data_IF_048521524042
#
_entry.id   IF_048521524042
#
_cell.length_a   1.000
_cell.length_b   1.000
_cell.length_c   1.000
_cell.angle_alpha   90.00
_cell.angle_beta   90.00
_cell.angle_gamma   90.00
#
_symmetry.space_group_name_H-M   'P 1'
#
loop_
_entity.id
_entity.type
_entity.pdbx_description
1 polymer ?
#
# COMPACT_ATOMS: atom_id res chain seq x y z
N UNK A 1 56.43 6.64 -7.84
CA UNK A 1 54.78 7.25 -7.93
C UNK A 1 54.12 6.14 -7.20
N UNK A 2 53.45 6.70 -6.20
CA UNK A 2 52.89 5.73 -5.43
C UNK A 2 51.40 5.54 -6.23
N UNK A 3 50.78 4.72 -6.77
CA UNK A 3 49.90 4.94 -7.23
C UNK A 3 48.63 4.77 -5.70
N UNK A 4 47.92 5.51 -5.87
CA UNK A 4 46.61 5.94 -5.11
C UNK A 4 45.96 4.85 -5.23
N UNK A 5 45.39 4.18 -4.44
CA UNK A 5 44.38 3.28 -4.29
C UNK A 5 43.15 3.85 -3.94
N UNK A 6 42.29 4.08 -4.50
CA UNK A 6 40.90 4.97 -3.83
C UNK A 6 40.42 4.54 -2.59
N UNK A 7 40.24 5.22 -1.68
CA UNK A 7 40.44 5.25 -0.70
C UNK A 7 38.63 4.59 -0.48
N UNK A 8 38.39 3.68 1.04
CA UNK A 8 37.20 2.72 0.35
C UNK A 8 36.14 3.75 1.02
N UNK A 9 36.03 5.03 0.63
CA UNK A 9 34.74 5.99 0.93
C UNK A 9 33.61 5.28 0.10
N UNK A 10 32.41 4.90 0.75
CA UNK A 10 31.29 5.21 0.00
C UNK A 10 30.47 3.59 0.23
N UNK A 11 30.37 2.39 0.50
CA UNK A 11 29.71 1.09 0.24
C UNK A 11 29.00 1.25 1.71
N UNK A 12 29.01 1.47 2.69
CA UNK A 12 28.43 1.62 4.06
C UNK A 12 27.33 2.37 4.36
N UNK A 13 27.02 3.19 3.07
CA UNK A 13 25.59 4.08 3.33
C UNK A 13 24.60 3.10 2.77
N UNK A 14 24.23 1.88 3.42
CA UNK A 14 23.06 1.24 3.36
C UNK A 14 21.76 1.57 4.29
N UNK A 15 21.98 3.00 4.54
CA UNK A 15 20.56 3.31 5.46
C UNK A 15 20.84 4.79 4.77
N UNK A 16 20.29 4.96 3.71
CA UNK A 16 19.89 6.76 3.21
C UNK A 16 18.73 6.72 4.55
N UNK A 17 19.47 8.00 5.08
CA UNK A 17 18.51 8.78 6.52
C UNK A 17 17.36 9.26 5.22
N UNK A 18 16.35 9.09 5.41
CA UNK A 18 14.52 9.59 4.94
C UNK A 18 14.06 10.21 6.03
N UNK A 19 14.10 11.30 6.65
CA UNK A 19 13.09 12.22 7.55
C UNK A 19 13.04 10.84 8.95
N UNK A 20 14.42 10.44 8.97
CA UNK A 20 14.83 9.73 10.46
C UNK A 20 14.25 8.52 10.56
N UNK A 21 14.20 7.79 9.57
CA UNK A 21 14.14 6.38 9.14
C UNK A 21 15.41 6.03 8.36
N UNK A 22 15.44 4.32 8.77
CA UNK A 22 16.46 4.04 7.89
C UNK A 22 16.13 3.07 6.80
N UNK A 23 16.06 3.36 5.78
CA UNK A 23 16.26 2.66 4.65
C UNK A 23 17.24 1.92 3.98
N UNK A 24 16.90 0.75 3.43
CA UNK A 24 17.75 -0.35 2.04
C UNK A 24 17.78 0.37 1.26
N UNK A 25 19.01 0.82 0.15
CA UNK A 25 18.97 0.96 -1.15
C UNK A 25 18.14 0.27 -1.61
N UNK A 26 17.32 0.76 -2.82
CA UNK A 26 16.67 0.11 -3.87
C UNK A 26 17.08 -1.31 -4.58
N UNK A 27 18.38 -1.07 -4.61
CA UNK A 27 19.04 -2.34 -5.17
C UNK A 27 19.10 -3.32 -3.98
N UNK A 28 19.13 -3.42 -2.83
CA UNK A 28 19.50 -4.45 -1.55
C UNK A 28 17.97 -4.47 -0.66
N UNK A 29 17.23 -3.86 -1.26
CA UNK A 29 15.63 -3.87 -0.47
C UNK A 29 14.70 -3.82 -1.23
N UNK A 30 13.59 -4.85 -1.26
CA UNK A 30 12.67 -4.58 -2.44
C UNK A 30 11.56 -4.39 -2.00
N UNK A 31 10.75 -3.37 -2.84
CA UNK A 31 9.73 -2.30 -2.78
C UNK A 31 8.01 -3.06 -2.52
N UNK A 32 7.55 -2.43 -1.10
CA UNK A 32 6.66 -3.77 -0.78
C UNK A 32 5.17 -3.10 -1.19
N UNK A 33 4.39 -3.64 -1.77
CA UNK A 33 2.77 -3.32 -2.09
C UNK A 33 2.09 -3.53 -0.77
N UNK A 34 1.60 -2.52 -0.08
CA UNK A 34 0.69 -2.48 1.05
C UNK A 34 -0.91 -2.39 0.55
N UNK A 35 -1.75 -3.27 0.51
CA UNK A 35 -3.09 -3.34 0.53
C UNK A 35 -4.11 -3.29 1.55
N UNK A 36 -4.20 -1.77 1.70
CA UNK A 36 -5.20 -1.66 3.11
C UNK A 36 -6.79 -2.07 2.24
N UNK A 37 -7.55 -2.13 3.20
CA UNK A 37 -9.13 -2.50 3.54
C UNK A 37 -9.97 -1.81 4.52
N UNK A 38 -11.10 -1.41 4.54
CA UNK A 38 -12.04 -1.38 5.70
C UNK A 38 -13.51 -1.53 5.34
N UNK A 39 -14.13 -2.00 5.85
CA UNK A 39 -15.95 -1.61 6.00
C UNK A 39 -15.80 0.22 5.50
N UNK A 40 -17.21 0.40 5.12
CA UNK A 40 -17.51 1.36 4.31
C UNK A 40 -17.58 2.66 5.82
N UNK A 41 -16.76 3.32 5.27
CA UNK A 41 -16.90 4.63 6.33
C UNK A 41 -15.63 4.57 7.20
N UNK A 42 -14.82 3.58 7.09
CA UNK A 42 -13.34 3.85 7.87
C UNK A 42 -12.48 4.54 7.99
N UNK A 43 -12.12 5.62 6.60
CA UNK A 43 -11.64 6.80 6.70
C UNK A 43 -10.22 5.89 5.92
N UNK A 44 -10.16 5.07 5.41
CA UNK A 44 -9.50 3.80 4.56
C UNK A 44 -8.60 5.23 3.64
N UNK A 45 -9.46 6.33 2.79
CA UNK A 45 -8.17 6.89 1.50
C UNK A 45 -7.81 7.79 2.02
N UNK A 46 -8.23 8.73 3.03
CA UNK A 46 -7.43 9.54 4.24
C UNK A 46 -6.35 9.08 4.43
N UNK A 47 -6.72 7.76 5.42
CA UNK A 47 -5.42 7.16 5.70
C UNK A 47 -4.41 7.16 5.36
N UNK A 48 -4.60 6.42 4.14
CA UNK A 48 -3.37 6.20 2.74
C UNK A 48 -2.48 7.35 2.14
N UNK A 49 -3.21 8.52 2.40
CA UNK A 49 -2.97 9.40 1.58
C UNK A 49 -2.17 10.56 2.75
N UNK A 50 -3.03 10.15 4.19
CA UNK A 50 -1.74 10.50 5.52
C UNK A 50 -0.31 9.99 5.45
N UNK A 51 -0.48 8.73 5.09
CA UNK A 51 0.71 8.01 5.44
C UNK A 51 1.52 8.22 4.59
N UNK A 52 1.20 8.43 3.01
CA UNK A 52 1.96 9.04 1.94
C UNK A 52 2.46 10.06 2.15
N UNK A 53 2.24 11.24 2.96
CA UNK A 53 2.26 12.37 3.15
C UNK A 53 3.64 12.24 4.36
N UNK A 54 3.26 11.64 4.58
CA UNK A 54 4.18 11.67 6.42
C UNK A 54 5.74 11.29 5.64
N UNK A 55 5.84 10.53 4.59
CA UNK A 55 7.14 10.50 3.99
C UNK A 55 7.51 9.54 2.77
N UNK A 56 8.23 10.58 1.61
CA UNK A 56 8.86 10.57 0.54
C UNK A 56 8.99 9.15 0.21
N UNK A 57 9.02 7.92 0.59
CA UNK A 57 9.44 6.66 0.26
C UNK A 57 8.17 6.01 -0.26
N UNK A 58 7.02 6.56 0.29
CA UNK A 58 5.94 5.80 0.27
C UNK A 58 5.36 6.58 -0.63
N UNK A 59 3.76 5.90 -2.10
CA UNK A 59 3.21 6.89 -2.30
C UNK A 59 1.84 5.94 -2.42
N UNK A 60 1.05 6.43 -3.02
CA UNK A 60 -0.84 6.60 -2.92
C UNK A 60 -0.96 5.77 -4.17
N UNK A 61 -1.12 4.75 -4.71
CA UNK A 61 -1.82 4.75 -5.99
C UNK A 61 -3.07 4.92 -6.02
N UNK A 62 -3.72 6.06 -7.08
CA UNK A 62 -4.81 6.31 -7.50
C UNK A 62 -5.47 5.74 -8.77
N UNK A 63 -6.59 4.85 -8.03
CA UNK A 63 -7.34 3.93 -9.09
C UNK A 63 -7.92 5.11 -10.48
N UNK A 64 -8.87 3.87 -11.06
CA UNK A 64 -9.09 4.54 -12.51
C UNK A 64 -10.40 4.27 -11.98
N UNK A 65 -11.35 4.97 -12.11
CA UNK A 65 -13.36 4.49 -12.03
C UNK A 65 -13.88 5.31 -13.25
N UNK A 66 -15.02 4.60 -13.70
CA UNK A 66 -15.97 4.73 -14.04
C UNK A 66 -16.67 5.72 -14.41
N UNK A 67 -17.18 6.23 -13.07
CA UNK A 67 -17.94 7.02 -11.91
C UNK A 67 -17.55 8.55 -12.46
N UNK A 68 -18.32 8.96 -12.51
CA UNK A 68 -18.59 10.90 -12.80
C UNK A 68 -17.44 11.38 -11.67
N UNK A 69 -16.64 12.16 -11.80
CA UNK A 69 -16.48 13.28 -10.54
C UNK A 69 -17.44 13.85 -9.95
N UNK A 70 -17.07 13.75 -9.08
CA UNK A 70 -18.08 14.99 -7.67
C UNK A 70 -17.72 15.95 -7.41
N UNK A 71 -18.52 17.16 -7.10
CA UNK A 71 -17.96 18.32 -6.76
C UNK A 71 -16.85 18.28 -5.76
N UNK A 72 -15.69 18.99 -5.83
CA UNK A 72 -14.29 18.72 -5.67
C UNK A 72 -13.37 17.78 -5.78
N UNK A 73 -13.94 16.48 -6.58
CA UNK A 73 -12.72 15.37 -7.08
C UNK A 73 -12.01 16.24 -8.31
N UNK A 74 -10.72 15.80 -8.26
CA UNK A 74 -9.94 16.25 -8.84
C UNK A 74 -9.21 14.96 -9.57
N UNK A 75 -9.65 15.06 -11.33
CA UNK A 75 -8.76 14.06 -11.73
C UNK A 75 -6.96 13.64 -12.22
N UNK A 76 -6.80 12.61 -11.47
CA UNK A 76 -5.32 12.08 -11.30
C UNK A 76 -5.18 12.57 -10.21
N UNK A 77 -5.94 13.29 -9.31
CA UNK A 77 -5.71 13.38 -7.64
C UNK A 77 -6.56 12.27 -6.85
N UNK A 78 -7.79 12.27 -7.72
CA UNK A 78 -8.85 11.25 -6.43
C UNK A 78 -8.91 9.92 -6.98
N UNK A 79 -9.27 9.77 -8.27
CA UNK A 79 -9.24 8.87 -9.29
C UNK A 79 -8.71 9.31 -10.57
N UNK A 80 -8.65 8.95 -11.23
CA UNK A 80 -8.41 8.76 -12.87
C UNK A 80 -9.76 8.34 -13.81
N UNK A 81 -10.61 9.25 -13.99
CA UNK A 81 -11.92 9.06 -14.49
C UNK A 81 -11.73 9.10 -15.90
N UNK A 82 -12.01 7.47 -16.58
CA UNK A 82 -12.30 7.35 -17.50
C UNK A 82 -13.69 7.08 -18.24
N UNK A 83 -13.77 6.75 -19.29
CA UNK A 83 -15.36 6.51 -19.56
C UNK A 83 -15.27 4.81 -19.91
N UNK A 84 -16.45 4.71 -19.83
CA UNK A 84 -16.96 2.83 -19.54
C UNK A 84 -16.05 2.25 -20.69
N UNK A 85 -15.55 2.78 -22.11
CA UNK A 85 -15.31 2.35 -22.83
C UNK A 85 -13.65 2.78 -22.88
N UNK A 86 -13.05 3.58 -22.52
CA UNK A 86 -11.83 3.76 -22.15
C UNK A 86 -11.06 2.59 -21.21
N UNK A 87 -12.26 2.46 -20.07
CA UNK A 87 -11.94 1.62 -19.37
C UNK A 87 -11.84 0.08 -19.46
N UNK A 88 -12.83 -0.21 -20.67
CA UNK A 88 -12.92 -1.82 -21.01
C UNK A 88 -11.49 -1.78 -21.91
N UNK A 89 -11.47 -0.55 -22.95
CA UNK A 89 -9.79 -0.98 -23.57
C UNK A 89 -8.84 -0.98 -22.90
N UNK A 90 -8.80 -0.48 -21.51
CA UNK A 90 -7.42 -0.80 -20.72
C UNK A 90 -7.37 -2.05 -19.92
N UNK A 91 -8.79 -2.37 -19.59
CA UNK A 91 -9.38 -3.95 -19.14
C UNK A 91 -8.44 -5.05 -20.35
N UNK A 92 -9.22 -4.90 -21.22
CA UNK A 92 -8.78 -6.07 -22.11
C UNK A 92 -7.50 -5.73 -22.60
N UNK A 93 -6.60 -5.12 -22.49
CA UNK A 93 -4.92 -4.65 -22.58
C UNK A 93 -4.45 -5.21 -21.10
N UNK A 94 -5.13 -5.94 -20.37
CA UNK A 94 -4.18 -6.49 -19.54
C UNK A 94 -4.12 -5.66 -18.09
N UNK A 95 -4.25 -4.00 -18.39
CA UNK A 95 -3.53 -2.94 -17.74
C UNK A 95 -3.89 -2.88 -16.10
N UNK A 96 -4.90 -3.76 -15.62
CA UNK A 96 -5.62 -3.66 -14.50
C UNK A 96 -4.46 -4.69 -13.18
N UNK A 97 -4.74 -4.66 -12.28
CA UNK A 97 -3.83 -5.77 -11.34
C UNK A 97 -5.51 -6.64 -10.61
N UNK A 98 -6.17 -5.19 -10.46
CA UNK A 98 -7.69 -5.66 -9.66
C UNK A 98 -8.24 -5.03 -10.60
N UNK A 99 -9.86 -5.54 -11.00
CA UNK A 99 -10.87 -4.63 -11.24
C UNK A 99 -11.90 -4.96 -10.03
N UNK A 100 -12.59 -4.36 -9.70
CA UNK A 100 -13.68 -4.50 -9.31
C UNK A 100 -15.32 -3.96 -9.39
N UNK A 101 -16.36 -4.03 -9.13
CA UNK A 101 -17.87 -3.46 -9.81
C UNK A 101 -18.47 -2.83 -8.74
N UNK A 102 -18.66 -1.44 -8.14
CA UNK A 102 -19.12 -0.86 -6.67
C UNK A 102 -20.23 -0.26 -7.66
N UNK A 103 -21.26 -0.10 -6.71
CA UNK A 103 -22.86 0.21 -7.26
C UNK A 103 -22.63 0.64 -9.04
N UNK A 104 -22.80 -0.22 -9.57
CA UNK A 104 -22.47 0.03 -11.16
C UNK A 104 -21.39 0.70 -11.88
N UNK A 105 -20.41 1.07 -11.09
CA UNK A 105 -19.19 1.74 -11.63
C UNK A 105 -18.21 0.78 -11.36
N UNK A 106 -17.28 0.92 -11.98
CA UNK A 106 -16.02 0.12 -12.19
C UNK A 106 -14.85 0.84 -11.77
N UNK A 107 -14.09 -0.03 -10.90
CA UNK A 107 -12.46 0.73 -10.48
C UNK A 107 -11.66 -0.44 -10.50
N UNK A 108 -10.41 0.46 -11.12
CA UNK A 108 -9.21 -0.52 -11.36
C UNK A 108 -7.76 0.37 -10.83
N UNK A 109 -7.02 -0.63 -10.82
CA UNK A 109 -5.50 -0.66 -9.86
C UNK A 109 -4.48 -0.60 -11.09
N UNK A 110 -4.39 0.50 -11.54
CA UNK A 110 -3.50 0.21 -12.59
C UNK A 110 -1.90 -0.74 -12.19
N UNK A 111 -1.90 -1.64 -13.53
CA UNK A 111 -0.47 -2.18 -13.02
C UNK A 111 1.31 -1.14 -13.11
N UNK A 112 0.88 -0.55 -14.25
CA UNK A 112 1.79 0.54 -14.30
C UNK A 112 2.24 1.22 -13.73
N UNK A 113 0.97 1.67 -12.76
CA UNK A 113 1.54 2.83 -11.59
C UNK A 113 2.41 2.14 -10.15
N UNK A 114 1.78 0.75 -10.06
CA UNK A 114 3.36 0.09 -9.15
C UNK A 114 4.45 -0.17 -9.70
N UNK A 115 4.33 -0.35 -10.46
CA UNK A 115 5.77 -1.05 -11.31
C UNK A 115 6.60 0.30 -11.66
N UNK A 116 6.32 1.40 -11.77
CA UNK A 116 7.01 2.76 -12.21
C UNK A 116 7.38 3.37 -10.36
N UNK A 117 6.60 3.18 -9.41
CA UNK A 117 6.75 3.32 -8.56
C UNK A 117 8.01 2.28 -7.75
N UNK A 118 7.63 0.84 -7.58
CA UNK A 118 8.49 -0.09 -7.20
C UNK A 118 10.06 0.29 -8.45
N UNK A 119 9.98 0.41 -9.64
CA UNK A 119 11.44 1.38 -10.29
C UNK A 119 11.64 2.25 -10.00
N UNK A 120 11.15 3.04 -8.87
CA UNK A 120 11.68 4.11 -8.10
C UNK A 120 12.08 4.24 -6.75
N UNK A 121 12.21 2.41 -5.88
CA UNK A 121 12.01 2.21 -4.91
C UNK A 121 11.27 2.91 -4.10
N UNK A 122 9.77 2.81 -4.06
CA UNK A 122 9.30 3.12 -3.81
C UNK A 122 7.87 2.03 -3.23
N UNK A 123 7.29 2.12 -1.81
CA UNK A 123 6.09 1.15 -2.00
C UNK A 123 4.99 1.77 -1.78
N UNK A 124 3.99 0.97 -2.33
CA UNK A 124 2.84 1.66 -2.93
C UNK A 124 1.58 1.27 -1.66
N UNK A 125 0.98 1.86 -1.83
CA UNK A 125 -0.10 1.83 -0.49
C UNK A 125 -1.72 1.91 -1.63
N UNK A 126 -2.29 1.16 -1.73
CA UNK A 126 -3.78 0.71 -2.43
C UNK A 126 -4.95 0.72 -1.19
N UNK A 127 -5.81 0.97 -1.89
CA UNK A 127 -6.65 1.27 -1.26
C UNK A 127 -8.25 0.65 -1.86
N UNK A 128 -8.27 -0.90 -1.32
CA UNK A 128 -9.48 -1.74 -2.47
C UNK A 128 -10.31 -1.97 -1.20
N UNK A 129 -11.44 -2.65 -1.73
CA UNK A 129 -12.49 -3.46 -1.45
C UNK A 129 -11.97 -5.34 -1.02
N UNK A 130 -12.32 -5.90 -0.53
CA UNK A 130 -11.86 -7.05 -0.10
C UNK A 130 -12.02 -7.76 -1.50
N UNK A 131 -12.84 -7.67 -2.38
CA UNK A 131 -12.51 -8.73 -3.54
C UNK A 131 -11.67 -8.29 -4.44
N UNK A 132 -11.02 -6.65 -4.55
CA UNK A 132 -9.79 -6.18 -5.13
C UNK A 132 -8.38 -6.80 -4.41
N UNK A 133 -8.71 -6.38 -2.97
CA UNK A 133 -7.72 -7.41 -2.15
C UNK A 133 -7.44 -9.12 -1.90
N UNK A 134 -8.25 -9.42 -2.61
CA UNK A 134 -8.44 -11.02 -2.32
C UNK A 134 -7.64 -11.15 -3.82
N UNK A 135 -7.96 -10.43 -4.75
CA UNK A 135 -7.17 -10.20 -6.21
C UNK A 135 -6.13 -10.01 -6.24
N UNK A 136 -5.98 -8.92 -5.78
CA UNK A 136 -4.32 -8.12 -5.68
C UNK A 136 -3.11 -9.50 -4.55
N UNK A 137 -3.25 -9.94 -3.27
CA UNK A 137 -2.83 -10.89 -2.54
C UNK A 137 -2.71 -12.18 -3.41
N UNK A 138 -3.88 -12.54 -4.51
CA UNK A 138 -3.64 -13.51 -5.83
C UNK A 138 -2.27 -13.63 -6.63
N UNK A 139 -1.65 -12.29 -6.37
CA UNK A 139 -1.18 -12.22 -7.61
C UNK A 139 0.29 -12.44 -7.08
N UNK A 140 1.77 -12.50 -8.15
CA UNK A 140 2.74 -12.53 -7.59
C UNK A 140 3.78 -11.59 -7.20
N UNK A 141 3.07 -10.27 -6.88
CA UNK A 141 3.64 -9.34 -6.16
C UNK A 141 3.71 -8.88 -4.33
N UNK A 142 4.48 -8.91 -4.11
CA UNK A 142 4.62 -9.31 -2.83
C UNK A 142 3.99 -8.00 -2.02
N UNK A 143 3.42 -8.54 -1.39
CA UNK A 143 1.80 -7.50 -0.67
C UNK A 143 1.97 -7.98 0.60
N UNK A 144 1.35 -6.48 1.00
CA UNK A 144 1.50 -6.85 3.06
C UNK A 144 0.00 -6.46 2.85
N UNK A 145 -0.76 -7.19 3.92
CA UNK A 145 -2.61 -6.74 3.51
C UNK A 145 -2.69 -5.89 4.67
N UNK A 146 -3.59 -5.05 5.51
CA UNK A 146 -3.87 -4.08 6.34
C UNK A 146 -5.22 -3.81 6.31
N UNK A 147 -6.40 -4.76 7.37
CA UNK A 147 -7.68 -4.35 7.77
C UNK A 147 -7.31 -3.71 8.73
N UNK A 148 -8.35 -2.20 8.13
CA UNK A 148 -8.95 -0.83 9.10
C UNK A 148 -10.37 -1.35 9.90
N UNK A 149 -10.71 -1.60 11.34
CA UNK A 149 -11.56 -1.36 11.90
C UNK A 149 -12.30 -0.26 12.65
N UNK A 150 -13.12 0.49 12.75
CA UNK A 150 -13.57 1.38 13.52
C UNK A 150 -13.12 0.71 14.99
N UNK A 151 -13.57 1.93 15.93
CA UNK A 151 -13.05 1.24 17.30
C UNK A 151 -14.30 0.60 18.61
N UNK A 152 -15.99 0.72 17.26
CA UNK A 152 -16.67 -0.18 18.05
C UNK A 152 -17.65 -0.48 16.98
N UNK A 153 -18.70 -1.13 17.03
CA UNK A 153 -19.69 -1.36 16.07
C UNK A 153 -20.80 -0.16 16.29
N UNK A 154 -20.75 0.14 17.45
CA UNK A 154 -21.51 1.98 17.29
C UNK A 154 -21.11 3.04 16.82
N UNK A 155 -19.61 2.58 16.62
CA UNK A 155 -18.86 4.37 15.90
C UNK A 155 -19.02 3.79 13.85
N UNK A 156 -18.69 2.50 13.92
CA UNK A 156 -19.12 2.11 12.57
C UNK A 156 -20.87 2.45 11.89
N UNK A 157 -21.46 2.45 13.26
CA UNK A 157 -23.52 2.81 12.57
C UNK A 157 -23.27 3.93 12.53
N UNK A 158 -22.59 5.01 13.21
CA UNK A 158 -22.75 6.20 13.34
C UNK A 158 -22.21 7.24 12.23
N UNK A 159 -20.95 6.10 11.72
CA UNK A 159 -20.00 7.22 10.32
C UNK A 159 -20.96 6.64 9.49
N UNK A 160 -21.94 5.53 9.37
CA UNK A 160 -22.50 5.11 8.47
C UNK A 160 -24.04 6.14 8.18
N UNK A 161 -24.38 6.22 9.33
CA UNK A 161 -25.61 7.11 9.59
C UNK A 161 -25.33 8.56 9.29
N UNK A 162 -23.83 9.11 9.20
CA UNK A 162 -23.27 10.40 8.89
C UNK A 162 -23.43 11.19 7.86
N UNK A 163 -23.86 10.26 6.75
CA UNK A 163 -24.43 10.61 5.61
C UNK A 163 -25.75 11.22 5.57
N UNK A 164 -26.11 12.22 5.68
CA UNK A 164 -26.95 12.96 6.07
C UNK A 164 -28.46 12.54 5.38
N UNK A 165 -28.59 11.54 4.36
CA UNK A 165 -30.09 11.44 3.62
C UNK A 165 -30.62 9.91 3.46
N UNK A 166 -29.58 9.13 4.27
CA UNK A 166 -30.15 7.44 4.30
C UNK A 166 -31.41 6.87 4.94
N UNK A 167 -32.44 6.24 4.80
CA UNK A 167 -33.25 5.93 5.38
C UNK A 167 -33.00 5.12 6.23
N UNK A 168 -33.66 4.50 7.30
CA UNK A 168 -33.27 3.61 8.96
C UNK A 168 -32.89 2.21 7.48
N UNK A 169 -34.02 1.88 6.76
CA UNK A 169 -34.17 0.68 5.87
C UNK A 169 -32.48 0.73 5.23
N UNK A 170 -31.72 1.89 4.83
CA UNK A 170 -30.56 1.75 3.96
C UNK A 170 -29.39 1.83 5.05
N UNK A 171 -29.43 2.35 6.08
CA UNK A 171 -28.58 1.78 6.96
C UNK A 171 -28.21 1.03 7.47
N UNK A 172 -29.60 -0.07 7.67
CA UNK A 172 -29.67 -1.31 8.30
C UNK A 172 -29.32 -2.23 6.93
N UNK A 173 -29.22 -1.77 5.67
CA UNK A 173 -28.59 -2.44 4.11
C UNK A 173 -26.94 -2.23 4.67
N UNK A 174 -26.54 -1.23 4.47
CA UNK A 174 -25.13 -1.29 5.12
C UNK A 174 -24.51 -1.40 5.79
N UNK A 175 -24.87 -1.74 7.16
CA UNK A 175 -24.59 -2.39 8.64
C UNK A 175 -24.45 -4.22 8.13
N UNK A 176 -25.41 -4.41 7.41
CA UNK A 176 -25.39 -6.24 7.01
C UNK A 176 -24.40 -6.28 6.29
N UNK A 177 -24.02 -5.45 5.08
CA UNK A 177 -22.86 -5.55 4.29
C UNK A 177 -21.69 -5.36 5.32
N UNK A 178 -21.36 -4.53 5.83
CA UNK A 178 -20.54 -3.77 6.46
C UNK A 178 -20.14 -5.38 7.41
N UNK A 179 -20.89 -5.70 7.86
CA UNK A 179 -20.86 -7.01 9.17
C UNK A 179 -20.04 -8.03 7.87
N UNK A 180 -20.60 -8.21 6.72
CA UNK A 180 -20.74 -9.42 5.72
C UNK A 180 -19.30 -9.18 5.38
N UNK A 181 -18.77 -7.90 5.25
CA UNK A 181 -17.14 -7.49 4.85
C UNK A 181 -16.42 -7.60 5.81
N UNK A 182 -16.56 -7.25 7.27
CA UNK A 182 -16.17 -7.78 8.79
C UNK A 182 -15.53 -9.01 8.57
N UNK A 183 -16.14 -10.40 8.12
CA UNK A 183 -15.43 -12.00 8.93
C UNK A 183 -14.61 -11.69 8.06
N UNK A 184 -14.17 -10.87 6.13
CA UNK A 184 -13.17 -11.32 5.74
C UNK A 184 -11.73 -10.90 6.72
N UNK A 185 -12.04 -10.36 7.83
CA UNK A 185 -10.51 -9.62 8.59
C UNK A 185 -9.62 -11.01 8.80
N UNK A 186 -9.89 -11.89 8.70
CA UNK A 186 -8.99 -13.10 9.06
C UNK A 186 -7.90 -13.28 7.55
N UNK A 187 -8.35 -12.92 6.79
CA UNK A 187 -7.31 -12.72 5.46
C UNK A 187 -6.39 -11.98 5.38
N UNK A 188 -6.56 -11.07 6.22
CA UNK A 188 -4.67 -10.14 6.44
C UNK A 188 -4.27 -10.11 7.00
N UNK A 189 -2.83 -9.92 6.95
CA UNK A 189 -1.80 -10.29 7.93
C UNK A 189 -2.13 -9.09 9.08
N UNK A 190 -2.57 -8.23 8.99
CA UNK A 190 -2.91 -7.28 9.70
C UNK A 190 -3.83 -6.35 10.36
N UNK A 191 -4.54 -6.11 11.61
CA UNK A 191 -6.16 -5.31 11.81
C UNK A 191 -5.06 -4.03 12.00
N UNK A 192 -5.83 -2.95 11.91
CA UNK A 192 -5.51 -1.82 12.81
C UNK A 192 -6.77 -1.47 13.08
N UNK A 193 -7.11 -0.63 14.40
CA UNK A 193 -7.88 -0.16 15.15
C UNK A 193 -7.80 1.57 15.06
N UNK A 194 -9.07 2.30 14.46
CA UNK A 194 -8.66 3.45 13.82
C UNK A 194 -9.93 4.41 14.54
N UNK A 195 -9.34 4.51 16.37
CA UNK A 195 -9.66 4.88 17.28
C UNK A 195 -9.67 6.38 17.49
N UNK A 196 -8.06 7.50 16.87
CA UNK A 196 -7.31 8.23 16.28
C UNK A 196 -7.35 8.37 15.79
N UNK A 197 -7.03 9.48 14.62
CA UNK A 197 -6.26 9.34 13.25
C UNK A 197 -5.25 9.67 12.73
N UNK A 198 -4.97 10.27 13.49
CA UNK A 198 -3.14 10.42 13.67
C UNK A 198 -2.42 9.30 14.11
N UNK A 199 -2.47 8.78 15.15
CA UNK A 199 -2.57 7.67 15.71
C UNK A 199 -2.36 6.45 14.84
N UNK A 200 -3.53 5.91 14.37
CA UNK A 200 -3.53 5.14 13.05
C UNK A 200 -2.68 5.07 12.47
N UNK A 201 -2.52 6.26 11.24
CA UNK A 201 -1.44 6.76 10.55
C UNK A 201 -0.09 6.80 11.39
N UNK A 202 0.25 6.51 12.44
CA UNK A 202 1.67 6.30 12.31
C UNK A 202 1.33 4.58 13.03
N UNK A 203 0.51 4.26 13.10
CA UNK A 203 0.48 2.30 13.39
C UNK A 203 0.97 1.24 12.26
N UNK A 204 -0.51 2.92 11.12
CA UNK A 204 0.31 2.39 9.53
C UNK A 204 1.69 2.17 9.03
N UNK A 205 2.30 3.58 9.47
CA UNK A 205 3.36 3.60 9.44
C UNK A 205 4.15 2.67 9.87
N UNK A 206 4.79 2.27 11.12
CA UNK A 206 4.89 1.67 11.64
C UNK A 206 5.21 -0.07 11.31
N UNK A 207 3.92 -0.33 11.35
CA UNK A 207 4.00 -1.94 10.04
C UNK A 207 4.31 -1.94 9.12
N UNK A 208 4.99 -0.48 8.37
CA UNK A 208 5.21 -0.67 6.60
C UNK A 208 6.59 -0.77 7.32
N UNK A 209 6.91 0.05 8.13
CA UNK A 209 8.61 0.34 8.19
C UNK A 209 8.98 -1.01 9.06
N UNK A 210 8.27 -1.78 10.06
CA UNK A 210 8.61 -3.39 10.04
C UNK A 210 8.53 -4.46 9.45
N UNK A 211 7.67 -3.95 7.73
CA UNK A 211 8.31 -5.36 6.99
C UNK A 211 9.41 -5.32 6.32
N UNK A 212 9.98 -3.83 6.63
CA UNK A 212 11.15 -3.55 5.86
C UNK A 212 12.06 -4.55 6.54
N UNK A 213 12.30 -4.66 8.01
CA UNK A 213 13.25 -5.46 8.90
C UNK A 213 12.67 -7.01 8.69
N UNK A 214 11.74 -7.30 8.34
CA UNK A 214 11.95 -8.44 7.98
C UNK A 214 12.94 -9.34 7.07
N UNK A 215 13.62 -10.51 7.94
CA UNK A 215 14.66 -11.29 7.40
C UNK A 215 14.60 -11.43 5.86
N UNK A 216 13.27 -11.92 5.45
CA UNK A 216 13.29 -11.97 4.26
C UNK A 216 13.81 -10.96 3.23
N UNK A 217 13.25 -9.60 3.47
CA UNK A 217 13.70 -8.34 3.15
C UNK A 217 14.87 -8.17 3.03
N UNK A 218 15.70 -8.34 3.75
CA UNK A 218 17.29 -8.20 4.01
C UNK A 218 18.11 -9.29 3.67
N UNK A 219 17.56 -10.55 2.65
CA UNK A 219 18.53 -11.51 1.93
C UNK A 219 19.34 -10.81 1.45
N UNK A 220 19.26 -10.09 0.10
CA UNK A 220 20.18 -9.24 -0.51
C UNK A 220 21.19 -8.71 0.09
N UNK A 221 20.78 -7.59 0.68
CA UNK A 221 21.64 -7.02 1.63
C UNK A 221 22.53 -7.66 2.39
N UNK A 222 22.28 -8.81 3.03
CA UNK A 222 23.57 -10.02 3.70
C UNK A 222 23.85 -10.54 2.61
N UNK A 223 23.65 -10.80 1.77
CA UNK A 223 24.15 -11.59 0.30
C UNK A 223 25.12 -10.70 -0.62
N UNK A 224 24.76 -9.66 -0.53
CA UNK A 224 25.67 -8.56 -1.50
C UNK A 224 26.67 -8.07 -0.18
N UNK A 225 26.56 -7.46 0.62
CA UNK A 225 27.12 -6.75 1.42
C UNK A 225 28.08 -7.75 2.24
N UNK A 226 28.12 -8.59 3.36
CA UNK A 226 28.51 -9.50 3.72
C UNK A 226 28.92 -11.00 3.22
N UNK A 227 27.66 -11.97 3.04
CA UNK A 227 28.55 -13.13 2.46
C UNK A 227 29.60 -13.33 1.26
N UNK A 228 29.20 -11.88 0.40
CA UNK A 228 30.23 -11.85 -1.04
C UNK A 228 31.67 -11.36 -0.40
N UNK A 229 31.94 -10.46 0.15
CA UNK A 229 33.13 -10.46 0.96
C UNK A 229 34.12 -11.39 1.78
N UNK A 230 33.22 -12.89 3.01
CA UNK A 230 33.82 -13.80 3.48
C UNK A 230 34.08 -15.06 2.32
N UNK A 231 33.88 -14.80 1.17
CA UNK A 231 34.00 -15.71 -0.17
C UNK A 231 35.17 -15.36 -0.59
N UNK A 232 35.48 -14.13 -0.89
CA UNK A 232 36.52 -13.37 -1.83
C UNK A 232 37.83 -13.39 -0.73
N UNK A 233 37.83 -13.45 0.31
CA UNK A 233 39.36 -13.61 1.52
C UNK A 233 40.28 -14.93 1.05
N UNK A 234 40.79 -15.14 0.39
CA UNK A 234 41.42 -16.18 0.73
C UNK A 234 42.50 -16.72 1.92
N UNK A 235 41.94 -17.54 2.73
CA UNK A 235 42.67 -17.56 4.12
C UNK A 235 44.37 -17.40 4.05
N UNK A 236 44.97 -16.38 4.38
CA UNK A 236 46.05 -16.24 4.44
C UNK A 236 47.12 -17.55 4.95
N UNK A 237 47.53 -18.15 4.35
CA UNK A 237 48.44 -19.55 4.21
C UNK A 237 48.84 -20.10 5.82
N UNK A 238 48.51 -21.09 6.61
CA UNK A 238 49.22 -21.41 7.72
C UNK A 238 50.18 -22.55 6.58
#
# INVERSE_FOLDING_TARGET
MKESNPEPRSRLAPLIPDEGWYRLPPDLGQPLLYIVSAPSGAGKTSLCRRVSSLVSWITYSISYTTREPRPGEVDGVDYFFVSPQVFQEMQDRGDFLETAEVYGNRYGTARSQIEASFAKGKDVLVDIDIQGARTMRASNIPSISVYILPPSYDILRQRLSSRAQDSEATIRKRLERAKNEIVSYNEYDYLLINREFDRTAQDLLAIIRAEHYRKAGLLGFMEEVFLKEFSGNPQPHA
#
